data_IF_742314241674
#
_entry.id   IF_742314241674
#
_cell.length_a   1.000
_cell.length_b   1.000
_cell.length_c   1.000
_cell.angle_alpha   90.00
_cell.angle_beta   90.00
_cell.angle_gamma   90.00
#
_symmetry.space_group_name_H-M   'P 1'
#
loop_
_entity.id
_entity.type
_entity.pdbx_description
1 polymer ?
#
# COMPACT_ATOMS: atom_id res chain seq x y z
N UNK A 1 7.28 -8.75 7.01
CA UNK A 1 5.97 -9.42 6.23
C UNK A 1 4.62 -9.59 6.99
N UNK A 2 4.56 -8.53 8.18
CA UNK A 2 3.12 -8.47 8.73
C UNK A 2 3.78 -7.71 9.97
N UNK A 3 2.56 -7.30 10.22
CA UNK A 3 2.91 -6.08 11.93
C UNK A 3 3.43 -7.15 12.62
N UNK A 4 4.82 -6.74 13.33
CA UNK A 4 5.54 -7.60 14.48
C UNK A 4 5.03 -7.23 15.87
N UNK A 5 3.83 -6.55 15.62
CA UNK A 5 2.84 -6.50 16.75
C UNK A 5 2.58 -6.99 17.38
N UNK A 6 1.64 -7.90 15.98
CA UNK A 6 0.51 -8.33 15.78
C UNK A 6 0.81 -10.17 15.75
N UNK A 7 1.89 -10.45 14.86
CA UNK A 7 2.44 -11.41 14.54
C UNK A 7 3.93 -11.34 15.06
N UNK A 8 4.60 -12.21 15.80
CA UNK A 8 5.90 -12.36 16.98
C UNK A 8 6.66 -13.19 15.61
N UNK A 9 6.11 -14.22 14.40
CA UNK A 9 6.93 -14.77 13.92
C UNK A 9 6.97 -13.70 12.22
N UNK A 10 6.44 -12.80 12.36
CA UNK A 10 6.88 -11.40 11.29
C UNK A 10 8.28 -11.57 11.16
N UNK A 11 9.19 -10.96 10.00
CA UNK A 11 10.10 -11.21 9.42
C UNK A 11 10.80 -9.87 8.51
N UNK A 12 11.62 -9.25 8.45
CA UNK A 12 12.33 -8.77 7.25
C UNK A 12 12.16 -8.55 6.30
N UNK A 13 11.37 -8.35 5.29
CA UNK A 13 11.36 -8.59 3.70
C UNK A 13 12.72 -7.68 3.23
N UNK A 14 13.74 -8.63 2.24
CA UNK A 14 14.64 -8.00 2.65
C UNK A 14 14.49 -7.03 0.92
N UNK A 15 13.46 -7.18 0.27
CA UNK A 15 13.84 -6.72 -1.02
C UNK A 15 12.52 -6.58 -1.40
N UNK A 16 11.99 -5.38 -2.24
CA UNK A 16 10.58 -5.02 -2.84
C UNK A 16 11.05 -4.62 -4.05
N UNK A 17 10.17 -4.36 -4.98
CA UNK A 17 10.10 -3.85 -6.30
C UNK A 17 9.12 -2.30 -5.76
N UNK A 18 9.21 -0.86 -6.41
CA UNK A 18 8.63 -0.02 -6.04
C UNK A 18 7.04 -0.03 -5.82
N UNK A 19 6.68 -0.66 -7.01
CA UNK A 19 5.06 -1.74 -6.96
C UNK A 19 4.63 -1.94 -5.63
N UNK A 20 5.28 -3.15 -5.21
CA UNK A 20 5.39 -4.10 -4.10
C UNK A 20 5.32 -2.77 -3.08
N UNK A 21 5.91 -1.82 -2.72
CA UNK A 21 6.18 -1.07 -1.67
C UNK A 21 4.83 -0.12 -1.76
N UNK A 22 4.39 0.23 -3.00
CA UNK A 22 3.64 1.47 -2.77
C UNK A 22 1.85 0.76 -1.94
N UNK A 23 1.80 -0.60 -2.96
CA UNK A 23 0.40 -1.40 -2.37
C UNK A 23 0.66 -2.06 -1.11
N UNK A 24 1.92 -2.22 0.01
CA UNK A 24 1.86 -2.62 0.86
C UNK A 24 1.19 -1.53 2.02
N UNK A 25 2.00 -0.34 1.38
CA UNK A 25 2.15 0.33 2.26
C UNK A 25 0.64 1.23 2.10
N UNK A 26 0.01 1.39 1.26
CA UNK A 26 -1.80 1.94 0.99
C UNK A 26 -2.64 0.89 1.33
N UNK A 27 -2.19 -0.44 2.13
CA UNK A 27 -3.41 -1.17 2.50
C UNK A 27 -2.16 -1.48 4.38
N UNK A 28 -2.39 -0.53 4.54
CA UNK A 28 -2.03 -0.59 6.19
C UNK A 28 -0.47 -0.48 6.56
N UNK A 29 0.85 -1.03 6.01
CA UNK A 29 1.90 -1.44 6.11
C UNK A 29 2.69 0.61 6.30
N UNK A 30 2.42 0.77 7.67
CA UNK A 30 2.70 2.42 7.96
C UNK A 30 4.37 2.50 8.00
N UNK A 31 5.10 2.11 6.81
CA UNK A 31 6.77 2.60 6.81
C UNK A 31 7.13 3.36 5.99
N UNK A 32 6.28 3.74 4.76
CA UNK A 32 6.92 5.11 3.47
C UNK A 32 5.26 5.37 3.72
N UNK A 33 5.13 6.87 3.14
CA UNK A 33 3.98 7.78 2.55
C UNK A 33 4.14 7.42 1.01
N UNK A 34 3.03 6.65 0.26
CA UNK A 34 3.75 6.19 -1.09
C UNK A 34 3.72 7.39 -1.98
N UNK A 35 3.32 8.72 -2.20
CA UNK A 35 3.85 10.14 -2.48
C UNK A 35 4.93 10.36 -2.66
N UNK A 36 5.56 9.93 -1.35
CA UNK A 36 7.36 10.52 -1.70
C UNK A 36 8.28 9.09 -2.38
N UNK A 37 7.96 8.30 -3.11
CA UNK A 37 7.77 7.29 -3.94
C UNK A 37 8.79 7.47 -4.98
N UNK A 38 7.25 8.42 -5.27
CA UNK A 38 7.03 9.01 -6.64
C UNK A 38 8.06 9.32 -7.35
N UNK A 39 9.38 10.62 -6.96
CA UNK A 39 10.60 11.58 -7.71
C UNK A 39 11.52 10.56 -7.01
N UNK A 40 11.48 9.29 -6.61
CA UNK A 40 12.90 8.34 -6.57
C UNK A 40 12.18 7.42 -7.70
N UNK A 41 11.61 7.07 -8.09
CA UNK A 41 11.10 6.06 -9.22
C UNK A 41 11.57 6.74 -9.86
N UNK A 42 11.10 8.19 -10.62
CA UNK A 42 11.06 8.64 -11.71
C UNK A 42 13.02 8.40 -11.88
N UNK A 43 13.60 8.98 -11.13
CA UNK A 43 15.01 8.83 -11.20
C UNK A 43 15.60 7.83 -11.20
N UNK A 44 15.23 6.65 -10.87
CA UNK A 44 15.13 4.98 -9.92
C UNK A 44 16.64 5.07 -9.55
N UNK A 45 16.08 5.84 -8.34
CA UNK A 45 16.93 5.93 -7.15
C UNK A 45 16.64 4.57 -6.28
N UNK A 46 17.78 3.72 -5.90
CA UNK A 46 16.78 2.87 -4.89
C UNK A 46 16.71 3.50 -3.40
N UNK A 47 16.05 2.90 -2.52
CA UNK A 47 15.62 3.06 -1.33
C UNK A 47 15.87 2.39 -0.48
N UNK A 48 16.50 2.57 0.85
CA UNK A 48 16.82 1.97 2.05
C UNK A 48 15.88 2.42 3.26
N UNK A 49 15.26 1.45 3.39
CA UNK A 49 15.03 1.64 4.94
C UNK A 49 15.51 0.74 6.09
N UNK A 50 15.83 1.09 6.83
CA UNK A 50 17.08 0.77 8.33
C UNK A 50 16.43 1.14 8.99
N UNK A 51 16.51 0.02 10.58
CA UNK A 51 16.31 0.70 11.75
C UNK A 51 17.22 1.25 12.43
N UNK A 52 16.45 2.84 12.85
CA UNK A 52 17.62 3.51 13.51
C UNK A 52 18.25 2.76 15.20
N UNK A 53 17.32 1.74 15.98
CA UNK A 53 17.91 1.39 16.78
C UNK A 53 18.67 0.40 16.74
N UNK A 54 18.78 -0.49 15.46
CA UNK A 54 19.72 -1.48 15.02
C UNK A 54 20.55 -0.79 13.84
N UNK A 55 21.59 0.05 13.39
CA UNK A 55 21.97 0.58 12.24
C UNK A 55 22.81 -0.83 11.33
N UNK A 56 23.39 -1.87 12.00
CA UNK A 56 24.19 -3.14 11.70
C UNK A 56 22.96 -3.76 10.58
N UNK A 57 21.41 -3.86 10.76
CA UNK A 57 20.81 -4.70 10.18
C UNK A 57 20.59 -4.19 8.30
N UNK A 58 20.67 -5.18 7.82
CA UNK A 58 20.34 -4.35 6.32
C UNK A 58 19.06 -4.16 5.96
N UNK A 59 17.94 -4.36 6.64
CA UNK A 59 16.58 -3.67 6.55
C UNK A 59 16.34 -3.82 5.17
N UNK A 60 15.08 -3.15 4.64
CA UNK A 60 14.63 -3.16 3.31
C UNK A 60 14.99 -2.31 2.20
N UNK A 61 15.41 -3.43 1.28
CA UNK A 61 15.42 -2.62 -0.19
C UNK A 61 14.76 -2.41 -1.14
N UNK A 62 14.13 -1.30 -2.10
CA UNK A 62 13.28 -1.01 -2.42
C UNK A 62 13.51 -0.40 -3.77
N UNK A 63 13.87 -1.00 -4.79
CA UNK A 63 14.19 -0.76 -6.00
C UNK A 63 13.92 -1.08 -7.51
N UNK A 64 13.41 -0.71 -8.84
CA UNK A 64 13.23 -1.52 -9.91
C UNK A 64 14.15 -3.01 -9.84
N UNK A 65 13.42 -3.80 -9.92
CA UNK A 65 13.34 -5.19 -10.44
C UNK A 65 12.29 -6.25 -10.30
N UNK A 66 12.63 -7.06 -11.17
CA UNK A 66 11.23 -7.75 -11.91
C UNK A 66 10.58 -8.28 -11.05
N UNK A 67 9.60 -8.41 -10.85
CA UNK A 67 8.61 -9.56 -10.10
C UNK A 67 8.79 -10.77 -10.94
N UNK A 68 9.59 -11.32 -9.66
CA UNK A 68 9.33 -12.94 -9.72
C UNK A 68 10.71 -13.87 -9.73
N UNK A 69 11.75 -13.08 -9.41
CA UNK A 69 13.25 -13.59 -9.62
C UNK A 69 13.53 -14.58 -8.30
N UNK A 70 12.75 -13.74 -6.56
CA UNK A 70 13.00 -15.04 -5.94
C UNK A 70 12.82 -15.85 -4.83
N UNK A 71 11.50 -16.42 -5.94
CA UNK A 71 10.94 -17.92 -5.32
C UNK A 71 9.59 -17.67 -4.47
N UNK A 72 9.76 -16.16 -3.72
CA UNK A 72 8.23 -15.94 -2.91
C UNK A 72 7.06 -15.17 -3.72
N UNK A 73 6.03 -15.55 -4.18
CA UNK A 73 5.06 -15.10 -4.58
C UNK A 73 4.13 -13.76 -3.19
N UNK A 74 4.40 -14.51 -2.47
CA UNK A 74 3.94 -13.12 -1.15
C UNK A 74 5.13 -12.74 -0.48
N UNK A 75 5.00 -11.38 -0.99
CA UNK A 75 6.02 -10.18 0.00
C UNK A 75 5.42 -10.24 1.27
N UNK A 76 4.34 -9.92 1.70
CA UNK A 76 3.73 -9.69 3.09
C UNK A 76 2.37 -9.61 3.11
N UNK A 77 1.87 -9.43 4.31
CA UNK A 77 0.44 -9.72 4.56
C UNK A 77 0.16 -7.80 5.56
N UNK A 78 -0.71 -7.32 5.35
CA UNK A 78 -1.17 -5.82 5.80
C UNK A 78 -2.51 -5.70 5.92
N UNK A 79 -2.91 -4.96 7.14
CA UNK A 79 -4.18 -4.80 7.48
C UNK A 79 -4.76 -3.85 7.38
N UNK A 80 -5.73 -3.29 7.42
CA UNK A 80 -6.11 -1.87 8.12
C UNK A 80 -7.49 -1.99 9.01
N UNK A 81 -7.27 -1.56 9.84
CA UNK A 81 -8.04 -1.32 10.72
C UNK A 81 -9.49 -0.41 10.52
N UNK A 82 -10.18 -0.36 11.76
CA UNK A 82 -11.41 0.55 11.64
C UNK A 82 -11.90 0.97 10.14
N UNK A 83 -12.19 -0.27 9.32
CA UNK A 83 -12.66 -0.35 8.10
C UNK A 83 -14.32 -0.09 8.02
N UNK A 84 -14.90 0.96 7.02
CA UNK A 84 -16.31 0.76 7.11
C UNK A 84 -16.66 0.25 5.83
N UNK A 85 -17.58 -0.61 5.77
CA UNK A 85 -18.02 -0.77 4.16
C UNK A 85 -19.53 -0.43 3.66
N UNK A 86 -19.66 0.57 3.25
CA UNK A 86 -20.84 1.06 2.36
C UNK A 86 -21.33 0.32 0.91
N UNK A 87 -22.66 -0.06 0.98
CA UNK A 87 -23.09 -0.87 -0.36
C UNK A 87 -24.04 -0.17 -0.58
N UNK A 88 -24.33 0.64 -2.02
CA UNK A 88 -24.97 1.74 -2.57
C UNK A 88 -25.57 0.16 -3.25
N UNK A 89 -26.79 -0.06 -3.43
CA UNK A 89 -27.73 -0.77 -4.32
C UNK A 89 -29.09 0.10 -4.88
N UNK A 90 -29.57 -0.07 -5.97
CA UNK A 90 -30.94 -0.11 -6.66
C UNK A 90 -31.22 -0.37 -8.39
N UNK A 91 -32.07 -0.45 -8.51
CA UNK A 91 -32.35 -0.91 -9.94
C UNK A 91 -32.56 0.50 -10.44
N UNK A 92 -32.50 1.44 -10.06
CA UNK A 92 -32.23 2.68 -10.47
C UNK A 92 -30.65 3.08 -11.12
N UNK A 93 -29.89 1.82 -11.22
CA UNK A 93 -28.13 2.50 -11.09
C UNK A 93 -27.94 1.79 -12.55
N UNK A 94 -28.77 0.46 -13.51
CA UNK A 94 -28.33 0.28 -14.04
C UNK A 94 -28.94 0.83 -15.67
N UNK A 95 -27.63 1.38 -16.04
CA UNK A 95 -27.61 2.04 -17.36
C UNK A 95 -28.14 3.06 -17.28
N UNK A 96 -28.33 4.16 -15.95
CA UNK A 96 -28.10 5.65 -15.67
C UNK A 96 -27.06 6.33 -15.96
N UNK A 97 -26.81 7.20 -16.82
CA UNK A 97 -25.95 8.01 -16.70
C UNK A 97 -25.45 9.14 -15.36
N UNK A 98 -24.60 9.16 -14.37
CA UNK A 98 -24.23 10.35 -13.68
C UNK A 98 -24.11 9.89 -12.51
N UNK A 99 -24.96 8.23 -12.09
CA UNK A 99 -25.02 7.82 -10.50
C UNK A 99 -23.88 7.55 -10.04
N UNK A 100 -22.44 7.42 -10.68
CA UNK A 100 -21.57 7.59 -9.78
C UNK A 100 -20.81 8.61 -9.61
N UNK A 101 -21.34 9.79 -10.60
CA UNK A 101 -21.07 10.75 -10.14
C UNK A 101 -21.90 11.77 -9.08
N UNK A 102 -22.96 11.53 -8.84
CA UNK A 102 -23.53 11.51 -7.48
C UNK A 102 -23.10 11.32 -6.67
N UNK A 103 -22.80 9.77 -6.62
CA UNK A 103 -22.06 9.17 -5.31
C UNK A 103 -20.64 9.96 -4.84
N UNK A 104 -19.98 9.98 -5.51
CA UNK A 104 -18.87 10.58 -5.97
C UNK A 104 -18.72 12.01 -5.24
N UNK A 105 -19.29 12.60 -6.00
CA UNK A 105 -19.37 14.27 -5.47
C UNK A 105 -20.25 14.34 -4.23
N UNK A 106 -21.27 13.82 -3.98
CA UNK A 106 -21.96 13.90 -2.65
C UNK A 106 -20.84 13.40 -1.31
N UNK A 107 -19.86 12.56 -2.09
CA UNK A 107 -18.67 12.23 -0.76
C UNK A 107 -17.75 13.76 -0.82
N UNK A 108 -17.10 14.23 -1.73
CA UNK A 108 -16.28 14.74 -2.30
C UNK A 108 -16.66 16.21 -1.46
N UNK A 109 -18.50 16.36 -1.56
CA UNK A 109 -18.90 17.77 -0.86
C UNK A 109 -18.82 17.67 0.63
N UNK A 110 -19.07 16.41 1.21
CA UNK A 110 -18.69 16.32 2.24
C UNK A 110 -16.98 15.95 2.97
N UNK A 111 -15.80 16.18 1.95
CA UNK A 111 -14.66 15.92 2.69
C UNK A 111 -13.93 14.13 2.75
N UNK A 112 -14.69 13.73 2.17
CA UNK A 112 -14.93 11.97 2.22
C UNK A 112 -14.17 11.59 1.37
N UNK A 113 -12.94 10.92 1.19
CA UNK A 113 -11.56 10.35 0.55
C UNK A 113 -12.61 8.70 0.68
N UNK A 114 -12.55 7.98 -0.68
CA UNK A 114 -12.76 6.85 -0.93
C UNK A 114 -11.33 6.26 -1.55
#
# INVERSE_FOLDING_TARGET
>A
TADPKIIKSAYVIEELSFTEAIELCNFGAKVIYPPTIFPVYHKNISIHVKNTFNPASEGTLIRDIQTGGNGKIIKGISSIDDTALITIQGLGMVGVIGVNKRIFSSLADNGISV
#
